data_IF_500986368730
#
_entry.id   IF_500986368730
#
_cell.length_a   1.000
_cell.length_b   1.000
_cell.length_c   1.000
_cell.angle_alpha   90.00
_cell.angle_beta   90.00
_cell.angle_gamma   90.00
#
_symmetry.space_group_name_H-M   'P 1'
#
loop_
_entity.id
_entity.type
_entity.pdbx_description
1 polymer ?
#
# COMPACT_ATOMS: atom_id res chain seq x y z
N UNK A 1 0.30 12.19 -32.14
CA UNK A 1 1.77 10.96 -31.75
C UNK A 1 0.54 9.69 -31.39
N UNK A 2 -0.05 8.74 -32.31
CA UNK A 2 -0.27 7.29 -32.10
C UNK A 2 0.60 6.74 -31.34
N UNK A 3 -0.15 5.85 -30.22
CA UNK A 3 0.62 5.27 -29.30
C UNK A 3 0.97 4.06 -29.73
N UNK A 4 1.95 3.97 -29.90
CA UNK A 4 2.70 2.50 -30.95
C UNK A 4 1.83 0.89 -29.97
N UNK A 5 1.18 0.92 -30.81
CA UNK A 5 0.42 -0.48 -30.25
C UNK A 5 1.21 -2.20 -30.16
N UNK A 6 1.31 -2.37 -29.04
CA UNK A 6 1.77 -3.24 -28.50
C UNK A 6 1.30 -4.65 -28.86
N UNK A 7 1.47 -5.59 -29.69
CA UNK A 7 1.45 -6.71 -30.15
C UNK A 7 1.54 -8.16 -29.33
N UNK A 8 1.14 -9.24 -29.27
CA UNK A 8 0.98 -10.40 -28.18
C UNK A 8 2.55 -10.87 -28.36
N UNK A 9 3.19 -10.83 -29.55
CA UNK A 9 4.63 -11.14 -29.44
C UNK A 9 5.85 -10.75 -28.71
N UNK A 10 5.39 -8.80 -28.76
CA UNK A 10 6.32 -7.62 -28.05
C UNK A 10 5.92 -8.72 -26.44
N UNK A 11 4.28 -8.80 -26.18
CA UNK A 11 4.53 -9.17 -24.81
C UNK A 11 5.15 -10.27 -24.55
N UNK A 12 5.20 -11.56 -25.61
CA UNK A 12 5.85 -12.71 -25.40
C UNK A 12 7.76 -12.36 -25.39
N UNK A 13 7.79 -11.53 -26.17
CA UNK A 13 9.54 -11.22 -25.67
C UNK A 13 9.80 -10.70 -24.87
N UNK A 14 9.08 -9.72 -24.26
CA UNK A 14 9.17 -8.79 -22.76
C UNK A 14 9.10 -10.37 -21.96
N UNK A 15 8.63 -11.29 -22.01
CA UNK A 15 8.90 -12.30 -21.18
C UNK A 15 10.85 -13.02 -21.13
N UNK A 16 11.20 -12.97 -21.33
CA UNK A 16 12.87 -12.99 -21.65
C UNK A 16 13.50 -12.63 -20.66
N UNK A 17 13.37 -11.06 -20.35
CA UNK A 17 13.43 -10.60 -19.06
C UNK A 17 12.96 -11.43 -17.47
N UNK A 18 12.08 -11.82 -17.87
CA UNK A 18 11.61 -12.68 -16.43
C UNK A 18 12.50 -13.92 -16.17
N UNK A 19 12.56 -14.54 -17.88
CA UNK A 19 13.43 -16.07 -17.60
C UNK A 19 14.92 -15.61 -17.17
N UNK A 20 15.71 -14.20 -17.92
CA UNK A 20 16.74 -14.27 -17.34
C UNK A 20 17.42 -13.99 -16.23
N UNK A 21 16.06 -13.30 -15.23
CA UNK A 21 16.35 -13.29 -14.05
C UNK A 21 15.94 -14.66 -13.26
N UNK A 22 14.90 -15.51 -13.87
CA UNK A 22 14.87 -16.99 -13.23
C UNK A 22 16.12 -17.84 -13.46
N UNK A 23 16.95 -17.77 -14.59
CA UNK A 23 18.16 -17.74 -15.08
C UNK A 23 19.02 -17.70 -13.72
N UNK A 24 19.54 -16.62 -13.81
CA UNK A 24 20.16 -15.73 -12.68
C UNK A 24 20.10 -16.38 -10.97
N UNK A 25 19.16 -16.91 -11.09
CA UNK A 25 18.23 -17.38 -9.59
C UNK A 25 18.68 -18.54 -9.68
N UNK A 26 19.00 -19.56 -10.84
CA UNK A 26 19.41 -20.87 -10.84
C UNK A 26 20.54 -20.93 -11.06
N UNK A 27 21.30 -20.54 -11.64
CA UNK A 27 22.62 -20.51 -11.75
C UNK A 27 23.45 -20.02 -10.01
N UNK A 28 23.05 -18.66 -9.25
CA UNK A 28 23.04 -18.46 -8.08
C UNK A 28 22.67 -19.30 -7.12
N UNK A 29 21.52 -20.02 -7.07
CA UNK A 29 21.49 -21.40 -5.93
C UNK A 29 20.52 -20.55 -5.12
N UNK A 30 19.72 -19.00 -5.89
CA UNK A 30 19.00 -18.06 -4.98
C UNK A 30 17.53 -18.63 -4.37
N UNK A 31 17.18 -20.30 -5.22
CA UNK A 31 15.65 -20.77 -5.00
C UNK A 31 14.42 -20.04 -5.02
N UNK A 32 14.82 -18.63 -6.00
CA UNK A 32 13.45 -17.84 -6.47
C UNK A 32 12.74 -18.37 -7.51
N UNK A 33 13.33 -19.06 -8.21
CA UNK A 33 12.66 -19.48 -9.59
C UNK A 33 11.07 -19.53 -9.57
N UNK A 34 10.62 -20.78 -8.35
CA UNK A 34 8.96 -20.62 -8.54
C UNK A 34 8.59 -19.48 -7.94
N UNK A 35 9.06 -18.69 -7.18
CA UNK A 35 8.37 -17.10 -6.74
C UNK A 35 8.47 -16.89 -8.21
N UNK A 36 9.68 -16.54 -8.92
CA UNK A 36 9.64 -15.79 -10.10
C UNK A 36 8.78 -16.03 -11.32
N UNK A 37 8.42 -17.22 -11.45
CA UNK A 37 7.60 -17.93 -12.57
C UNK A 37 5.94 -17.36 -11.80
N UNK A 38 5.65 -17.77 -10.88
CA UNK A 38 4.30 -17.96 -10.05
C UNK A 38 3.79 -16.32 -10.02
N UNK A 39 4.93 -15.48 -9.74
CA UNK A 39 4.72 -13.96 -9.92
C UNK A 39 4.50 -13.43 -11.38
N UNK A 40 5.35 -13.88 -11.95
CA UNK A 40 4.84 -13.30 -13.63
C UNK A 40 3.79 -13.76 -14.03
N UNK A 41 3.20 -15.04 -14.09
CA UNK A 41 1.91 -15.70 -14.55
C UNK A 41 0.79 -15.26 -13.55
N UNK A 42 0.96 -15.16 -12.60
CA UNK A 42 -0.11 -14.43 -11.98
C UNK A 42 -0.44 -12.93 -12.05
N UNK A 43 0.88 -12.20 -12.58
CA UNK A 43 0.82 -10.50 -12.70
C UNK A 43 0.09 -10.68 -14.55
N UNK A 44 0.63 -11.63 -15.28
CA UNK A 44 -0.44 -11.55 -16.66
C UNK A 44 -1.37 -12.00 -16.39
N UNK A 45 -2.17 -12.70 -15.64
CA UNK A 45 -3.82 -12.85 -15.50
C UNK A 45 -4.25 -11.88 -14.08
N UNK A 46 -3.51 -11.34 -13.36
CA UNK A 46 -4.12 -10.83 -12.90
C UNK A 46 -4.24 -8.78 -13.22
N UNK A 47 -3.35 -8.49 -14.83
CA UNK A 47 -3.54 -7.38 -14.53
C UNK A 47 -4.66 -7.59 -16.65
N UNK A 48 -5.12 -8.81 -16.90
CA UNK A 48 -5.66 -8.96 -17.80
C UNK A 48 -7.32 -8.59 -17.66
N UNK A 49 -7.14 -9.85 -16.29
CA UNK A 49 -8.59 -9.70 -15.54
C UNK A 49 -9.08 -8.01 -15.00
N UNK A 50 -8.06 -7.36 -14.60
CA UNK A 50 -8.26 -5.96 -14.10
C UNK A 50 -8.92 -5.05 -14.62
N UNK A 51 -8.03 -5.53 -16.30
CA UNK A 51 -8.55 -4.50 -17.87
C UNK A 51 -9.92 -4.68 -17.68
N UNK A 52 -10.17 -6.49 -18.40
CA UNK A 52 -11.67 -6.72 -18.60
C UNK A 52 -12.75 -5.68 -17.47
N UNK A 53 -12.36 -5.95 -15.84
CA UNK A 53 -13.15 -5.36 -14.82
C UNK A 53 -13.20 -4.04 -14.97
N UNK A 54 -12.30 -3.30 -15.24
CA UNK A 54 -12.04 -1.55 -15.82
C UNK A 54 -12.96 -1.17 -16.47
N UNK A 55 -12.79 -1.88 -18.09
CA UNK A 55 -13.51 -1.72 -19.30
C UNK A 55 -15.07 -2.44 -19.07
N UNK A 56 -15.81 -2.99 -18.14
CA UNK A 56 -16.87 -3.47 -18.23
C UNK A 56 -17.61 -1.69 -17.01
N UNK A 57 -16.49 -1.98 -15.91
CA UNK A 57 -17.36 -1.08 -14.54
C UNK A 57 -16.99 0.72 -15.70
N UNK A 58 -16.50 0.99 -16.88
CA UNK A 58 -16.31 2.58 -17.18
C UNK A 58 -17.69 2.16 -18.13
N UNK A 59 -18.08 1.27 -18.69
CA UNK A 59 -19.29 1.35 -19.41
C UNK A 59 -20.50 1.15 -18.53
N UNK A 60 -20.93 0.27 -17.90
CA UNK A 60 -21.81 0.82 -16.55
C UNK A 60 -22.28 1.59 -15.63
N UNK A 61 -21.04 2.23 -15.62
CA UNK A 61 -21.04 3.75 -14.27
C UNK A 61 -21.92 3.03 -12.97
N UNK A 62 -22.25 2.44 -12.56
CA UNK A 62 -22.84 2.11 -11.75
C UNK A 62 -22.24 2.31 -10.21
N UNK A 63 -23.17 2.89 -9.23
CA UNK A 63 -22.23 3.22 -8.09
C UNK A 63 -22.09 1.87 -7.22
N UNK A 64 -22.73 0.94 -7.28
CA UNK A 64 -22.65 -0.22 -6.45
C UNK A 64 -21.57 -1.06 -6.93
N UNK A 65 -21.51 -0.89 -8.42
CA UNK A 65 -20.11 -1.84 -8.78
C UNK A 65 -18.71 -1.44 -8.16
N UNK A 66 -18.75 -0.20 -8.57
CA UNK A 66 -17.39 0.87 -8.57
C UNK A 66 -17.21 0.19 -6.86
N UNK A 67 -18.44 0.84 -5.71
CA UNK A 67 -18.24 -0.19 -4.57
C UNK A 67 -17.51 -0.95 -4.05
N UNK A 68 -18.22 -1.95 -4.70
CA UNK A 68 -18.01 -3.28 -4.25
C UNK A 68 -16.30 -3.69 -5.02
N UNK A 69 -15.81 -3.08 -6.23
CA UNK A 69 -14.75 -3.51 -6.55
C UNK A 69 -13.60 -2.60 -5.97
N UNK A 70 -14.31 -0.92 -5.01
CA UNK A 70 -13.36 -0.56 -4.18
C UNK A 70 -12.86 -1.54 -2.81
N UNK A 71 -14.35 -2.12 -2.09
CA UNK A 71 -14.51 -2.95 -0.61
C UNK A 71 -13.46 -3.92 -1.22
N UNK A 72 -13.66 -4.94 -2.44
CA UNK A 72 -12.53 -5.86 -2.59
C UNK A 72 -11.02 -5.62 -3.03
N UNK A 73 -10.50 -4.27 -3.26
CA UNK A 73 -9.24 -4.00 -3.33
C UNK A 73 -9.08 -3.61 -2.35
N UNK A 74 -9.32 -2.72 -1.45
CA UNK A 74 -9.53 -2.67 -0.17
C UNK A 74 -8.76 -3.97 1.01
N UNK A 75 -9.63 -4.94 0.69
CA UNK A 75 -9.99 -5.96 1.60
C UNK A 75 -8.75 -6.85 0.87
N UNK A 76 -8.17 -7.01 0.02
CA UNK A 76 -6.80 -7.91 -0.73
C UNK A 76 -5.71 -6.80 -0.23
N UNK A 77 -6.32 -5.48 -0.24
CA UNK A 77 -4.54 -4.63 0.32
C UNK A 77 -4.51 -5.03 1.34
N UNK A 78 -5.57 -4.69 2.79
CA UNK A 78 -5.20 -4.98 3.88
C UNK A 78 -4.97 -6.54 4.28
N UNK A 79 -5.20 -7.37 3.71
CA UNK A 79 -4.92 -8.98 3.96
C UNK A 79 -3.37 -8.76 3.43
N UNK A 80 -3.24 -8.65 2.43
CA UNK A 80 -1.33 -8.84 1.88
C UNK A 80 -0.32 -7.61 2.95
N UNK A 81 -0.95 -6.69 3.37
CA UNK A 81 -0.36 -5.39 4.19
C UNK A 81 0.17 -6.28 5.68
N UNK A 82 -0.62 -7.08 6.17
CA UNK A 82 -0.47 -7.70 7.34
C UNK A 82 0.48 -9.15 7.52
N UNK A 83 0.40 -9.78 5.97
CA UNK A 83 1.09 -10.81 5.93
C UNK A 83 2.91 -10.49 5.34
N UNK A 84 2.65 -9.38 5.08
CA UNK A 84 4.43 -9.16 4.82
C UNK A 84 4.95 -8.64 6.46
N UNK A 85 4.31 -8.83 7.31
CA UNK A 85 5.00 -8.73 8.78
C UNK A 85 5.74 -10.06 9.16
N UNK A 86 6.17 -10.16 10.20
CA UNK A 86 6.52 -11.47 10.49
C UNK A 86 5.71 -11.84 11.95
N UNK A 87 5.34 -10.92 12.59
CA UNK A 87 4.61 -11.09 13.42
C UNK A 87 3.04 -10.24 13.34
N UNK A 88 2.22 -10.72 14.02
CA UNK A 88 0.38 -10.55 14.07
C UNK A 88 -0.14 -10.76 15.30
N UNK A 89 -1.29 -10.04 15.41
CA UNK A 89 -2.41 -9.79 16.38
C UNK A 89 -3.45 -10.05 16.01
N UNK A 90 -4.42 -10.74 17.40
CA UNK A 90 -5.89 -11.19 16.90
C UNK A 90 -6.39 -9.81 16.14
N UNK A 91 -7.37 -10.32 15.06
CA UNK A 91 -7.86 -9.27 13.92
C UNK A 91 -7.10 -8.30 13.28
N UNK A 92 -6.04 -8.24 13.40
CA UNK A 92 -5.00 -7.46 12.66
C UNK A 92 -5.50 -7.24 11.03
N UNK A 93 -5.84 -7.99 10.39
CA UNK A 93 -6.52 -7.91 9.23
C UNK A 93 -7.78 -7.16 8.82
N UNK A 94 -8.29 -7.12 9.81
CA UNK A 94 -9.83 -6.42 9.98
C UNK A 94 -9.58 -4.86 10.53
N UNK A 95 -8.39 -4.61 10.95
CA UNK A 95 -7.95 -3.02 11.59
C UNK A 95 -6.95 -2.64 10.72
N UNK A 96 -6.63 -3.12 9.80
CA UNK A 96 -6.16 -2.44 8.87
C UNK A 96 -6.70 -2.64 7.31
N UNK A 97 -7.78 -3.31 7.53
CA UNK A 97 -9.06 -3.10 6.43
C UNK A 97 -9.94 -1.55 6.46
N UNK A 98 -10.20 -1.65 7.87
CA UNK A 98 -10.62 -0.31 8.51
C UNK A 98 -9.99 0.88 8.28
N UNK A 99 -8.78 0.47 8.57
CA UNK A 99 -8.09 1.77 8.66
C UNK A 99 -7.63 2.10 6.94
N UNK A 100 -6.92 1.46 6.20
CA UNK A 100 -7.50 1.35 4.47
C UNK A 100 -8.59 1.64 4.03
N UNK A 101 -9.85 1.58 4.60
CA UNK A 101 -11.22 1.68 4.30
C UNK A 101 -11.58 3.05 4.37
N UNK A 102 -11.07 3.75 5.38
CA UNK A 102 -11.51 4.72 6.29
C UNK A 102 -10.54 5.79 6.06
N UNK A 103 -8.70 5.81 5.91
CA UNK A 103 -8.24 6.43 5.16
C UNK A 103 -8.21 7.19 4.04
N UNK A 104 -8.33 5.50 2.94
CA UNK A 104 -8.34 5.59 1.91
C UNK A 104 -9.37 6.58 1.33
N UNK A 105 -10.70 5.84 1.34
CA UNK A 105 -11.61 6.43 1.19
C UNK A 105 -11.79 8.04 1.44
N UNK A 106 -11.38 8.45 2.71
CA UNK A 106 -11.43 9.87 2.79
C UNK A 106 -10.45 10.74 1.96
N UNK A 107 -9.48 10.72 2.34
CA UNK A 107 -8.52 10.90 1.02
C UNK A 107 -8.71 11.17 -0.72
N UNK A 108 -9.10 9.75 -1.14
CA UNK A 108 -9.84 10.00 -2.21
C UNK A 108 -11.10 10.95 -2.85
N UNK A 109 -12.13 10.86 -1.31
CA UNK A 109 -13.12 11.60 -1.39
C UNK A 109 -12.57 13.64 -1.40
N UNK A 110 -11.74 13.95 -0.57
CA UNK A 110 -10.73 15.03 -0.82
C UNK A 110 -10.40 15.32 -2.15
N UNK A 111 -9.70 14.39 -2.70
CA UNK A 111 -8.69 14.78 -3.85
C UNK A 111 -9.73 14.78 -4.90
N UNK A 112 -11.14 14.13 -5.06
CA UNK A 112 -11.45 14.02 -6.40
C UNK A 112 -12.41 15.16 -6.02
N UNK A 113 -13.09 15.32 -4.92
CA UNK A 113 -14.18 16.21 -5.07
C UNK A 113 -14.00 17.72 -4.29
N UNK A 114 -12.79 17.52 -3.33
CA UNK A 114 -12.40 19.21 -2.86
C UNK A 114 -11.29 19.68 -3.93
N UNK A 115 -10.25 19.13 -4.93
CA UNK A 115 -8.82 19.48 -5.13
C UNK A 115 -9.24 19.52 -6.91
N UNK A 116 -9.68 18.26 -7.67
CA UNK A 116 -9.97 17.82 -9.19
C UNK A 116 -11.29 18.88 -9.12
N UNK A 117 -12.10 18.36 -8.33
CA UNK A 117 -13.57 19.53 -8.18
C UNK A 117 -14.95 18.81 -9.24
N UNK A 118 -14.10 17.08 -9.50
CA UNK A 118 -15.05 16.45 -9.80
C UNK A 118 -16.56 16.28 -9.25
N UNK A 119 -17.58 16.79 -10.42
CA UNK A 119 -19.10 16.31 -10.21
C UNK A 119 -19.62 15.21 -9.51
N UNK A 120 -19.08 13.85 -9.08
CA UNK A 120 -19.37 12.67 -9.15
C UNK A 120 -17.68 12.30 -8.46
N UNK A 121 -17.75 12.28 -7.25
CA UNK A 121 -16.54 11.93 -6.23
C UNK A 121 -16.41 10.29 -7.09
N UNK A 122 -17.40 9.71 -6.66
CA UNK A 122 -16.88 8.47 -7.00
C UNK A 122 -16.98 7.79 -8.39
N UNK A 123 -16.70 8.65 -9.73
CA UNK A 123 -16.36 8.74 -10.75
C UNK A 123 -14.91 7.46 -11.01
N UNK A 124 -15.59 6.60 -11.70
CA UNK A 124 -14.58 4.91 -11.50
C UNK A 124 -13.21 5.51 -12.10
N UNK A 125 -13.14 6.29 -13.44
CA UNK A 125 -11.73 6.93 -14.15
C UNK A 125 -10.99 7.18 -13.37
N UNK A 126 -11.66 8.05 -12.34
CA UNK A 126 -10.57 8.93 -11.25
C UNK A 126 -10.39 8.00 -9.84
N UNK A 127 -11.86 7.32 -9.53
CA UNK A 127 -11.61 7.25 -8.18
C UNK A 127 -10.58 5.91 -7.69
N UNK A 128 -10.83 4.59 -8.98
CA UNK A 128 -10.59 3.17 -8.87
C UNK A 128 -8.88 3.06 -9.06
N UNK A 129 -8.22 4.42 -9.85
CA UNK A 129 -6.19 3.94 -10.02
C UNK A 129 -5.97 5.08 -8.78
N UNK A 130 -6.68 6.30 -8.76
CA UNK A 130 -5.70 6.56 -7.53
C UNK A 130 -6.13 5.95 -6.13
N UNK A 131 -7.20 5.47 -5.82
CA UNK A 131 -7.10 4.57 -4.76
C UNK A 131 -6.17 3.30 -5.16
N UNK A 132 -6.66 2.74 -6.03
CA UNK A 132 -5.15 1.87 -6.44
C UNK A 132 -3.79 2.32 -6.12
N UNK A 133 -3.43 3.32 -6.37
CA UNK A 133 -2.00 4.07 -6.18
C UNK A 133 -2.22 4.26 -4.60
N UNK A 134 -3.18 4.73 -3.64
CA UNK A 134 -3.38 5.13 -2.37
C UNK A 134 -2.70 3.46 -1.48
N UNK A 135 -3.38 2.56 -2.06
CA UNK A 135 -3.63 1.24 -1.32
C UNK A 135 -2.02 0.40 -1.66
N UNK A 136 -1.23 0.25 -2.72
CA UNK A 136 -0.24 -0.17 -3.03
C UNK A 136 0.79 0.65 -2.71
N UNK A 137 0.86 1.91 -2.24
CA UNK A 137 1.88 2.49 -1.30
C UNK A 137 1.84 2.07 -0.04
N UNK A 138 0.65 2.21 0.97
CA UNK A 138 0.11 2.34 1.92
C UNK A 138 -0.05 1.00 2.44
N UNK A 139 0.15 -0.14 1.53
CA UNK A 139 0.30 -1.47 1.76
C UNK A 139 1.79 -1.93 2.05
N UNK A 140 2.67 -1.03 1.71
CA UNK A 140 3.97 -1.60 2.18
C UNK A 140 4.09 -0.41 3.57
N UNK A 141 3.78 1.13 3.65
CA UNK A 141 3.87 1.47 4.56
C UNK A 141 3.25 0.96 5.81
N UNK A 142 1.99 0.66 5.79
CA UNK A 142 1.68 -0.47 7.05
C UNK A 142 2.80 -2.03 7.32
N UNK A 143 2.82 -2.23 6.42
CA UNK A 143 4.17 -3.84 6.57
C UNK A 143 5.11 -3.53 7.26
N UNK A 144 5.78 -2.43 6.86
CA UNK A 144 7.22 -1.65 7.36
C UNK A 144 6.80 -1.22 8.73
N UNK A 145 5.79 -0.76 9.23
CA UNK A 145 5.36 -0.15 10.09
C UNK A 145 4.83 -0.99 11.20
N UNK A 146 4.21 -1.73 10.96
CA UNK A 146 3.84 -2.62 11.92
C UNK A 146 4.74 -3.72 12.32
N UNK A 147 5.76 -3.97 11.01
CA UNK A 147 6.43 -4.95 11.22
C UNK A 147 7.77 -4.36 12.73
N UNK A 148 7.61 -3.09 12.51
CA UNK A 148 8.79 -1.95 13.26
C UNK A 148 7.95 -1.91 14.86
N UNK A 149 6.57 -2.17 14.61
CA UNK A 149 6.50 -1.67 15.91
C UNK A 149 5.78 -2.86 17.04
N UNK A 150 5.18 -4.46 15.98
CA UNK A 150 5.67 -5.90 16.80
C UNK A 150 6.83 -6.28 17.37
N UNK A 151 7.51 -6.26 16.31
CA UNK A 151 9.29 -6.24 16.91
C UNK A 151 9.78 -5.70 18.01
N UNK A 152 9.34 -4.56 17.79
CA UNK A 152 9.98 -3.24 18.96
C UNK A 152 9.17 -4.03 20.37
N UNK A 153 7.86 -4.13 20.28
CA UNK A 153 6.98 -4.34 21.04
C UNK A 153 7.14 -6.29 22.14
N UNK A 154 7.69 -6.74 21.25
CA UNK A 154 8.50 -8.37 21.53
C UNK A 154 9.86 -8.06 21.84
N UNK A 155 10.50 -7.30 21.11
CA UNK A 155 12.02 -7.74 21.74
C UNK A 155 12.41 -6.34 22.92
N UNK A 156 11.72 -5.08 22.89
CA UNK A 156 11.86 -4.62 24.11
C UNK A 156 10.65 -4.53 24.73
N UNK A 157 10.40 -5.66 25.56
CA UNK A 157 9.12 -5.49 26.42
C UNK A 157 9.39 -5.76 27.57
N UNK A 158 10.48 -6.01 28.35
CA UNK A 158 11.07 -5.48 29.28
C UNK A 158 11.38 -3.95 29.59
N UNK A 159 11.77 -3.04 28.74
CA UNK A 159 12.28 -1.46 28.67
C UNK A 159 10.87 -0.90 28.76
N UNK A 160 9.12 -1.75 28.08
CA UNK A 160 7.83 -1.33 28.24
C UNK A 160 7.27 -1.35 29.48
N UNK A 161 7.28 -2.50 29.96
CA UNK A 161 7.00 -3.05 31.68
C UNK A 161 7.76 -2.29 32.22
N UNK A 162 9.08 -2.03 32.15
CA UNK A 162 9.58 -1.18 33.46
C UNK A 162 8.98 0.19 33.52
N UNK A 163 8.61 0.82 32.19
CA UNK A 163 7.99 2.24 32.49
C UNK A 163 6.78 1.96 32.53
N UNK A 164 5.77 1.15 32.65
CA UNK A 164 4.43 0.88 32.94
C UNK A 164 4.94 0.70 34.61
N UNK A 165 5.65 -0.36 35.06
CA UNK A 165 6.23 0.07 36.75
C UNK A 165 6.21 1.21 37.53
N UNK A 166 6.82 2.35 36.36
CA UNK A 166 7.20 3.32 36.80
C UNK A 166 6.29 4.49 36.73
N UNK A 167 4.84 3.71 36.81
CA UNK A 167 3.48 4.94 36.37
C UNK A 167 3.50 5.47 35.04
N UNK A 168 4.36 4.98 33.88
CA UNK A 168 3.85 5.10 32.85
C UNK A 168 2.58 4.89 32.27
N UNK A 169 1.88 5.56 31.61
CA UNK A 169 0.52 5.09 30.74
C UNK A 169 0.85 4.09 30.05
N UNK A 170 -0.03 3.48 29.28
CA UNK A 170 0.49 2.44 28.04
C UNK A 170 0.59 2.93 26.94
N UNK A 171 0.11 4.69 26.81
CA UNK A 171 0.31 5.50 25.59
C UNK A 171 1.74 6.22 25.47
N UNK A 172 1.94 6.28 26.78
CA UNK A 172 3.61 6.81 27.29
C UNK A 172 4.57 5.89 26.80
N UNK A 173 4.31 4.62 27.82
CA UNK A 173 5.56 3.39 27.25
C UNK A 173 5.69 3.05 25.85
N UNK A 174 4.54 3.13 25.09
CA UNK A 174 4.50 2.53 23.32
C UNK A 174 5.00 3.41 22.58
N UNK A 175 5.49 5.11 23.13
CA UNK A 175 5.53 6.68 22.09
C UNK A 175 6.45 6.42 21.38
N UNK A 176 7.65 5.78 22.14
CA UNK A 176 8.66 5.80 20.87
C UNK A 176 8.90 4.80 20.06
N UNK A 177 8.64 3.18 20.26
CA UNK A 177 7.99 2.15 19.38
C UNK A 177 7.07 2.29 18.52
N UNK A 178 6.04 3.63 18.68
CA UNK A 178 5.26 3.99 17.83
C UNK A 178 5.44 4.68 16.88
N UNK A 179 6.61 6.39 17.30
CA UNK A 179 6.96 6.85 16.54
C UNK A 179 8.07 6.63 15.61
N UNK A 180 8.79 5.47 15.87
CA UNK A 180 9.54 4.55 15.44
C UNK A 180 8.87 4.27 14.00
N UNK A 181 7.62 3.07 14.42
CA UNK A 181 6.96 2.66 13.39
C UNK A 181 6.58 3.46 12.45
N UNK A 182 5.87 4.76 12.50
CA UNK A 182 5.48 5.69 11.24
C UNK A 182 6.83 6.10 10.51
N UNK A 183 7.71 6.05 11.60
CA UNK A 183 8.81 6.45 10.51
C UNK A 183 8.76 5.59 9.61
N UNK A 184 9.12 4.28 10.03
CA UNK A 184 9.65 3.41 9.05
C UNK A 184 8.20 3.25 8.10
N UNK A 185 7.04 2.89 8.41
CA UNK A 185 5.82 3.49 7.30
C UNK A 185 6.34 4.62 6.13
N UNK A 186 6.95 5.66 6.60
CA UNK A 186 7.23 6.76 5.79
C UNK A 186 8.12 6.75 4.74
N UNK A 187 9.24 6.24 5.09
CA UNK A 187 10.64 6.20 4.53
C UNK A 187 10.12 5.84 2.89
N UNK A 188 9.93 4.61 2.42
CA UNK A 188 9.54 4.46 1.17
C UNK A 188 8.74 5.90 0.43
N UNK A 189 7.73 6.05 1.32
CA UNK A 189 7.20 7.33 -0.10
C UNK A 189 8.34 8.70 0.14
N UNK A 190 8.86 8.73 0.92
CA UNK A 190 9.74 9.92 1.46
C UNK A 190 10.95 10.02 0.22
N UNK A 191 11.29 9.01 0.24
CA UNK A 191 12.66 8.54 -0.71
C UNK A 191 12.03 8.66 -2.08
N UNK A 192 10.54 7.88 -2.53
CA UNK A 192 10.17 8.29 -3.74
C UNK A 192 10.26 9.68 -4.42
N UNK A 193 9.78 10.61 -3.16
CA UNK A 193 9.73 12.13 -3.47
C UNK A 193 11.02 12.50 -3.23
N UNK A 194 11.72 12.07 -2.75
CA UNK A 194 13.18 12.69 -2.79
C UNK A 194 13.59 12.80 -4.87
N UNK A 195 13.18 11.64 -5.08
CA UNK A 195 14.19 11.26 -6.62
C UNK A 195 13.05 11.38 -8.07
N UNK A 196 11.80 11.56 -7.45
CA UNK A 196 10.67 11.94 -8.26
C UNK A 196 10.96 12.87 -9.43
N UNK A 197 11.10 12.87 -10.88
CA UNK A 197 11.73 13.71 -12.09
C UNK A 197 13.09 14.11 -12.27
N UNK A 198 14.17 13.77 -10.94
CA UNK A 198 15.05 13.49 -11.61
C UNK A 198 16.01 12.08 -11.92
N UNK A 199 15.15 11.17 -10.99
CA UNK A 199 16.43 9.55 -11.40
C UNK A 199 14.67 8.64 -11.52
N UNK A 200 13.59 8.93 -11.29
CA UNK A 200 12.16 8.30 -11.84
C UNK A 200 11.34 9.22 -12.25
N UNK A 201 10.43 8.47 -13.81
CA UNK A 201 9.40 8.96 -13.54
C UNK A 201 8.68 8.51 -13.09
N UNK A 202 7.32 8.47 -12.78
CA UNK A 202 6.35 8.02 -12.18
C UNK A 202 5.04 7.23 -13.24
N UNK A 203 4.63 6.10 -13.39
CA UNK A 203 4.19 5.47 -14.40
C UNK A 203 2.49 5.80 -15.65
N UNK A 204 1.92 6.86 -13.93
CA UNK A 204 1.01 7.49 -13.99
C UNK A 204 1.55 9.22 -15.44
N UNK A 205 2.42 9.66 -15.04
CA UNK A 205 2.98 10.41 -15.16
C UNK A 205 3.82 10.29 -16.83
N UNK A 206 4.30 9.16 -16.70
CA UNK A 206 4.96 8.89 -18.02
C UNK A 206 4.19 8.37 -19.31
N UNK A 207 2.76 7.63 -18.66
CA UNK A 207 1.55 7.21 -19.30
C UNK A 207 0.59 8.01 -19.98
N UNK A 208 0.94 9.12 -19.17
CA UNK A 208 0.25 10.30 -19.83
C UNK A 208 0.77 11.47 -20.83
N UNK A 209 2.41 11.32 -20.56
CA UNK A 209 3.04 11.65 -21.91
C UNK A 209 3.31 10.93 -22.65
N UNK A 210 3.21 9.45 -23.27
CA UNK A 210 3.06 8.68 -23.87
C UNK A 210 1.87 8.66 -24.65
N UNK A 211 0.73 9.11 -23.84
CA UNK A 211 -0.63 9.07 -24.40
C UNK A 211 -0.50 10.72 -25.93
N UNK A 212 0.64 11.40 -25.28
CA UNK A 212 0.24 12.70 -26.37
C UNK A 212 -0.40 14.27 -25.44
N UNK A 213 -0.22 13.46 -24.18
CA UNK A 213 -0.79 14.79 -23.26
C UNK A 213 0.43 15.65 -23.06
N UNK A 214 0.16 16.95 -22.60
CA UNK A 214 1.26 18.26 -22.59
C UNK A 214 1.90 17.38 -21.04
N UNK A 215 3.42 17.76 -21.23
CA UNK A 215 4.17 17.18 -19.88
C UNK A 215 4.20 17.96 -18.61
N UNK A 216 3.74 19.22 -18.87
CA UNK A 216 3.21 20.09 -17.65
C UNK A 216 2.20 19.60 -16.95
N UNK A 217 1.16 19.76 -17.87
CA UNK A 217 -0.55 19.23 -16.88
C UNK A 217 0.13 17.37 -16.28
N UNK A 218 1.03 16.49 -17.27
CA UNK A 218 1.11 15.27 -16.06
C UNK A 218 1.73 15.49 -14.80
N UNK A 219 2.74 16.45 -15.16
CA UNK A 219 3.61 16.79 -13.83
C UNK A 219 2.53 17.49 -12.83
N UNK A 220 1.75 17.93 -13.10
CA UNK A 220 0.71 18.71 -12.03
C UNK A 220 -0.08 17.57 -11.30
N UNK A 221 -0.68 16.86 -11.99
CA UNK A 221 -1.12 15.44 -11.57
C UNK A 221 -0.44 14.73 -10.82
N UNK A 222 1.08 14.30 -11.22
CA UNK A 222 1.93 14.15 -10.24
C UNK A 222 2.20 14.22 -8.81
N UNK A 223 2.47 15.80 -8.95
CA UNK A 223 2.50 16.24 -7.29
C UNK A 223 1.70 15.79 -6.47
N UNK A 224 -0.26 16.07 -7.48
CA UNK A 224 -0.82 16.05 -6.49
C UNK A 224 -0.95 14.17 -5.80
N UNK A 225 -0.32 13.56 -6.72
CA UNK A 225 -0.36 12.16 -6.00
C UNK A 225 0.36 12.02 -5.51
N UNK A 226 1.55 12.41 -5.58
CA UNK A 226 2.64 12.33 -4.95
C UNK A 226 2.18 12.81 -3.16
N UNK A 227 1.44 14.41 -3.17
CA UNK A 227 1.46 14.61 -1.67
C UNK A 227 0.19 13.71 -1.39
N UNK A 228 -1.16 13.45 -2.18
CA UNK A 228 -1.88 12.25 -1.73
C UNK A 228 -1.39 11.02 -0.89
N UNK A 229 -0.32 10.42 -1.54
CA UNK A 229 0.44 9.45 -1.08
C UNK A 229 1.25 9.66 0.09
N UNK A 230 1.91 10.56 0.60
CA UNK A 230 2.20 11.01 1.52
C UNK A 230 1.37 11.17 2.54
N UNK A 231 0.24 12.01 2.54
CA UNK A 231 -0.45 12.24 3.17
C UNK A 231 -1.38 11.26 4.00
N UNK A 232 -1.84 9.99 2.78
CA UNK A 232 -2.67 8.50 3.10
C UNK A 232 -1.64 7.64 3.71
N UNK A 233 -0.46 7.78 3.44
CA UNK A 233 0.31 7.01 4.18
C UNK A 233 0.98 7.51 5.54
N UNK A 234 1.24 8.32 5.79
CA UNK A 234 0.98 9.33 7.56
C UNK A 234 -0.26 8.64 7.77
N UNK A 235 -1.25 9.07 7.35
CA UNK A 235 -2.34 8.36 8.45
C UNK A 235 -2.52 7.24 8.67
N UNK A 236 -2.48 6.38 7.36
CA UNK A 236 -2.50 4.81 7.92
C UNK A 236 -1.80 4.39 8.65
N UNK A 237 -0.28 4.90 8.86
CA UNK A 237 0.53 4.53 9.75
C UNK A 237 -0.23 4.95 11.03
N UNK A 238 0.07 5.93 11.40
CA UNK A 238 -0.42 6.49 12.54
C UNK A 238 -1.64 5.89 13.59
N UNK A 239 -2.86 5.82 12.07
CA UNK A 239 -4.31 4.92 12.43
C UNK A 239 -3.78 3.37 12.85
N UNK A 240 -2.84 2.75 12.32
CA UNK A 240 -2.55 1.31 12.35
C UNK A 240 -1.86 1.14 13.60
N UNK A 241 -0.57 1.97 13.31
CA UNK A 241 -0.05 2.00 14.99
C UNK A 241 -0.69 2.39 16.09
N UNK A 242 -2.11 3.33 16.14
CA UNK A 242 -3.71 3.14 17.45
C UNK A 242 -3.63 2.33 17.64
N UNK A 243 -4.73 1.50 16.72
CA UNK A 243 -5.31 0.54 16.52
C UNK A 243 -4.50 -0.74 17.40
N UNK A 244 -2.90 -0.84 17.34
CA UNK A 244 -2.91 -1.81 17.20
C UNK A 244 -2.38 -2.00 18.56
N UNK A 245 -1.93 -0.87 18.82
CA UNK A 245 -1.46 -0.35 20.44
C UNK A 245 -2.89 -0.49 21.50
N UNK A 246 -3.88 -0.05 20.76
CA UNK A 246 -5.32 -0.11 21.52
C UNK A 246 -5.74 -2.04 21.92
N UNK A 247 -4.88 -2.31 20.84
CA UNK A 247 -5.52 -4.20 20.97
C UNK A 247 -4.73 -4.91 21.99
N UNK A 248 -3.06 -4.17 21.79
CA UNK A 248 -1.69 -5.13 22.73
C UNK A 248 -2.18 -4.59 24.08
N UNK A 249 -3.02 -3.64 24.48
CA UNK A 249 -2.80 -2.78 25.64
C UNK A 249 -4.35 -3.13 26.74
N UNK A 250 -3.89 -3.89 27.71
CA UNK A 250 -5.70 -3.92 28.33
C UNK A 250 -5.76 -2.14 29.47
N UNK A 251 -6.93 -2.10 29.64
CA UNK A 251 -7.84 -1.45 30.68
C UNK A 251 -6.77 -0.82 31.61
N UNK A 252 -5.74 -1.97 32.61
CA UNK A 252 -4.68 -1.97 32.99
C UNK A 252 -3.45 -1.22 32.86
N UNK A 253 -3.11 -0.71 32.32
CA UNK A 253 -2.15 -0.50 30.84
C UNK A 253 -1.07 -1.64 31.11
N UNK A 254 -1.46 -2.96 31.36
CA UNK A 254 -1.09 -3.61 30.86
C UNK A 254 -0.11 -4.81 29.31
N UNK A 255 0.87 -5.12 28.85
CA UNK A 255 1.18 -5.53 27.56
C UNK A 255 0.88 -6.94 27.17
N UNK A 256 0.01 -7.21 26.40
CA UNK A 256 -0.42 -8.50 26.05
C UNK A 256 0.40 -9.24 25.04
N UNK A 257 1.91 -9.32 25.39
CA UNK A 257 2.35 -9.91 24.73
C UNK A 257 2.23 -11.34 23.88
N UNK A 258 1.35 -11.95 24.82
CA UNK A 258 0.95 -13.34 24.21
C UNK A 258 0.08 -12.78 22.97
N UNK A 259 -0.63 -12.09 22.98
CA UNK A 259 -1.05 -11.67 21.11
C UNK A 259 -0.50 -11.77 20.15
N UNK A 260 0.81 -11.19 20.48
CA UNK A 260 1.99 -11.14 19.40
C UNK A 260 2.34 -12.02 19.34
N UNK A 261 1.71 -13.04 17.92
CA UNK A 261 2.21 -14.37 17.63
C UNK A 261 3.35 -14.35 16.13
N UNK A 262 4.28 -15.09 16.20
CA UNK A 262 4.87 -15.25 14.68
C UNK A 262 3.74 -15.90 13.61
N UNK A 263 4.18 -15.32 12.56
CA UNK A 263 3.53 -15.14 11.48
C UNK A 263 4.31 -16.73 10.48
N UNK A 264 3.36 -17.95 10.03
CA UNK A 264 4.22 -18.79 9.21
C UNK A 264 3.94 -18.68 8.16
#
# INVERSE_FOLDING_TARGET
>A
MSTVDLTYWDLAASTSLVLIAVAISFFQGLGLERSLIWAACRTVIQLLSVGYVLRWIFQVEHPVAVLALVLLMVTVAGRAAVQRSDYTFPRAKLLAFLVLLTTGLSISYIVTKGIIGLERWYEPRYLIPLLGMILGNTLTGISLGLHSLLHALKRERDVVEMELSLGASAREAVAEPMRRAVKQAMVPIINSMMVVGLVSLPGMMTGQILAGNDPLMAVKYQILVMFMLAGTTALTGIGMSYVTYRKLFNNNHQLLSELITKQN
#
